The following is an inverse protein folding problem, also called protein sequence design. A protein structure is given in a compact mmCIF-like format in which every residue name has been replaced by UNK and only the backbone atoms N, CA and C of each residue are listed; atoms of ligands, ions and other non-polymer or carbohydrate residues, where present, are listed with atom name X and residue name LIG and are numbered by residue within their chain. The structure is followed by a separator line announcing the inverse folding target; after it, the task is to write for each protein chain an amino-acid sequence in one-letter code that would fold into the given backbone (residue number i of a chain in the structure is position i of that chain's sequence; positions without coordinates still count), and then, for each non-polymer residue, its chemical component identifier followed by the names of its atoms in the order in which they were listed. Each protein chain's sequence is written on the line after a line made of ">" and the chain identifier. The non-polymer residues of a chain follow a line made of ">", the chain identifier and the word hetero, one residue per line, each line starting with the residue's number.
data_IF_609800879468
#
_entry.id   IF_609800879468
#
_cell.length_a   1.000
_cell.length_b   1.000
_cell.length_c   1.000
_cell.angle_alpha   90.00
_cell.angle_beta   90.00
_cell.angle_gamma   90.00
#
_symmetry.space_group_name_H-M   'P 1'
#
loop_
_entity.id
_entity.type
_entity.pdbx_description
1 polymer ?
#
# COMPACT_ATOMS: atom_id res chain seq x y z
N UNK A 1 -25.16 -70.49 -3.87
CA UNK A 1 -26.04 -68.95 -3.10
C UNK A 1 -25.10 -68.03 -2.86
N UNK A 2 -24.57 -67.10 -4.03
CA UNK A 2 -23.19 -66.84 -3.64
C UNK A 2 -23.33 -65.19 -4.13
N UNK A 3 -22.74 -64.50 -3.17
CA UNK A 3 -22.59 -63.19 -2.48
C UNK A 3 -22.35 -62.05 -3.79
N UNK A 4 -23.54 -61.29 -4.06
CA UNK A 4 -23.47 -60.27 -4.92
C UNK A 4 -23.19 -58.83 -4.62
N UNK A 5 -22.72 -58.73 -3.35
CA UNK A 5 -22.46 -57.34 -2.12
C UNK A 5 -20.93 -56.51 -2.63
N UNK A 6 -20.23 -57.19 -2.90
CA UNK A 6 -18.21 -56.03 -3.38
C UNK A 6 -18.39 -55.09 -4.49
N UNK A 7 -19.87 -55.23 -4.81
CA UNK A 7 -19.59 -54.09 -6.55
C UNK A 7 -19.70 -52.18 -6.38
N UNK A 8 -20.76 -52.42 -5.08
CA UNK A 8 -21.34 -51.26 -4.94
C UNK A 8 -20.42 -50.40 -3.86
N UNK A 9 -19.35 -50.71 -3.24
CA UNK A 9 -18.62 -50.21 -2.34
C UNK A 9 -17.62 -49.91 -3.13
N UNK A 10 -17.20 -49.82 -3.99
CA UNK A 10 -15.96 -49.22 -4.91
C UNK A 10 -16.56 -47.98 -5.28
N UNK A 11 -17.82 -47.79 -5.87
CA UNK A 11 -18.02 -46.85 -7.06
C UNK A 11 -18.69 -45.53 -5.92
N UNK A 12 -18.94 -46.10 -4.55
CA UNK A 12 -18.89 -45.03 -3.70
C UNK A 12 -17.66 -44.23 -3.13
N UNK A 13 -16.68 -44.68 -2.96
CA UNK A 13 -15.27 -44.46 -2.30
C UNK A 13 -14.74 -43.46 -3.66
N UNK A 14 -14.86 -43.60 -4.86
CA UNK A 14 -14.33 -43.10 -6.28
C UNK A 14 -15.37 -41.76 -6.47
N UNK A 15 -16.33 -41.70 -5.86
CA UNK A 15 -17.21 -40.59 -6.25
C UNK A 15 -17.11 -39.37 -5.18
N UNK A 16 -16.09 -39.66 -3.77
CA UNK A 16 -15.95 -39.28 -2.66
C UNK A 16 -14.68 -38.48 -2.68
N UNK A 17 -13.84 -38.97 -3.38
CA UNK A 17 -12.27 -38.46 -4.14
C UNK A 17 -11.97 -37.71 -4.96
N UNK A 18 -12.97 -37.32 -6.01
CA UNK A 18 -13.21 -36.48 -6.84
C UNK A 18 -13.82 -35.56 -6.68
N UNK A 19 -14.87 -34.74 -5.24
CA UNK A 19 -15.62 -33.79 -4.84
C UNK A 19 -14.02 -33.27 -4.26
N UNK A 20 -13.27 -33.98 -3.46
CA UNK A 20 -12.14 -33.36 -2.57
C UNK A 20 -11.03 -32.83 -3.70
N UNK A 21 -10.96 -32.53 -4.82
CA UNK A 21 -10.12 -32.18 -5.75
C UNK A 21 -10.85 -30.95 -6.17
N UNK A 22 -11.75 -30.67 -6.24
CA UNK A 22 -12.27 -29.27 -6.32
C UNK A 22 -12.37 -28.24 -5.78
N UNK A 23 -11.89 -27.99 -4.47
CA UNK A 23 -11.35 -27.49 -3.83
C UNK A 23 -10.06 -26.37 -3.53
N UNK A 24 -9.37 -27.28 -4.80
CA UNK A 24 -8.11 -26.48 -4.79
C UNK A 24 -7.66 -25.49 -5.84
N UNK A 25 -8.01 -24.44 -5.81
CA UNK A 25 -7.16 -23.12 -6.46
C UNK A 25 -8.20 -22.47 -7.02
N UNK A 26 -9.34 -21.73 -5.77
CA UNK A 26 -9.93 -20.29 -6.65
C UNK A 26 -8.70 -19.20 -5.56
N UNK A 27 -7.60 -18.60 -6.00
CA UNK A 27 -7.21 -17.61 -4.67
C UNK A 27 -8.23 -16.48 -5.20
N UNK A 28 -9.07 -16.14 -4.10
CA UNK A 28 -10.12 -15.15 -4.22
C UNK A 28 -9.68 -14.06 -4.42
N UNK A 29 -9.04 -13.75 -5.70
CA UNK A 29 -8.24 -11.90 -6.06
C UNK A 29 -9.18 -10.81 -5.25
N UNK A 30 -8.83 -10.61 -3.78
CA UNK A 30 -8.81 -9.80 -3.15
C UNK A 30 -9.44 -8.60 -3.56
N UNK A 31 -11.29 -8.09 -3.20
CA UNK A 31 -11.37 -7.15 -4.04
C UNK A 31 -10.48 -5.71 -3.52
N UNK A 32 -10.39 -5.02 -4.82
CA UNK A 32 -9.56 -3.68 -4.63
C UNK A 32 -9.83 -3.05 -3.64
N UNK A 33 -9.33 -2.16 -2.59
CA UNK A 33 -10.05 -1.32 -1.50
C UNK A 33 -10.02 0.23 -1.95
N UNK A 34 -10.83 0.71 -1.63
CA UNK A 34 -10.73 2.19 -2.31
C UNK A 34 -11.40 3.61 -1.42
N UNK A 35 -10.25 4.35 -1.20
CA UNK A 35 -10.73 5.49 -0.06
C UNK A 35 -10.73 6.63 -0.69
N UNK A 36 -11.67 7.88 -0.18
CA UNK A 36 -11.45 9.24 -0.32
C UNK A 36 -11.10 9.67 0.91
N UNK A 37 -10.60 11.10 0.65
CA UNK A 37 -9.92 11.87 1.72
C UNK A 37 -9.71 13.31 1.16
N UNK A 38 -9.43 14.22 2.47
CA UNK A 38 -8.95 15.41 2.20
C UNK A 38 -7.79 15.75 2.79
N UNK A 39 -6.33 16.35 1.85
CA UNK A 39 -5.44 16.29 1.81
C UNK A 39 -5.33 17.78 2.30
N UNK A 40 -4.70 18.43 3.67
CA UNK A 40 -4.64 19.85 4.33
C UNK A 40 -3.07 20.03 4.59
N UNK A 41 -2.51 21.42 3.51
CA UNK A 41 -1.38 22.01 3.61
C UNK A 41 -1.08 22.40 5.21
N UNK A 42 -0.02 21.90 5.78
CA UNK A 42 0.19 22.25 7.20
C UNK A 42 1.30 23.55 7.09
N UNK A 43 1.69 24.10 6.47
CA UNK A 43 2.85 24.91 6.49
C UNK A 43 2.71 26.49 5.93
N UNK A 44 3.59 27.59 6.21
CA UNK A 44 3.95 28.12 5.32
C UNK A 44 2.59 29.09 4.53
N UNK A 45 2.73 29.46 3.49
CA UNK A 45 1.80 30.12 2.76
C UNK A 45 0.80 29.15 1.97
N UNK A 46 0.72 28.30 2.30
CA UNK A 46 0.14 27.03 1.81
C UNK A 46 -0.57 26.35 3.04
N UNK A 47 -0.71 26.75 4.45
CA UNK A 47 -1.31 26.57 5.32
C UNK A 47 -3.18 26.47 5.31
N UNK A 48 -3.21 25.66 5.40
CA UNK A 48 -5.06 25.38 5.43
C UNK A 48 -5.64 25.50 3.81
N UNK A 49 -4.26 25.22 2.69
CA UNK A 49 -5.09 24.99 1.60
C UNK A 49 -5.54 23.82 1.26
N UNK A 50 -6.61 23.25 0.64
CA UNK A 50 -7.05 21.54 0.76
C UNK A 50 -7.22 20.98 -1.24
N UNK A 51 -6.82 20.04 -1.04
CA UNK A 51 -7.23 19.39 -2.49
C UNK A 51 -7.94 17.89 -1.97
N UNK A 52 -8.83 17.35 -2.52
CA UNK A 52 -9.66 16.26 -2.42
C UNK A 52 -8.54 15.29 -3.10
N UNK A 53 -8.94 14.21 -3.05
CA UNK A 53 -8.21 12.85 -3.71
C UNK A 53 -8.52 11.44 -2.42
N UNK A 54 -8.25 10.59 -4.08
CA UNK A 54 -8.61 8.74 -3.59
C UNK A 54 -7.36 8.60 -4.16
N UNK A 55 -7.85 7.37 -3.01
CA UNK A 55 -6.43 6.27 -3.23
C UNK A 55 -7.02 4.61 -3.17
N UNK A 56 -6.90 3.62 -4.21
CA UNK A 56 -7.16 2.48 -4.34
C UNK A 56 -5.94 1.51 -4.36
N UNK A 57 -5.78 0.53 -3.30
CA UNK A 57 -5.12 -0.35 -3.02
C UNK A 57 -5.78 -1.63 -4.22
N UNK A 58 -5.30 -2.53 -4.72
CA UNK A 58 -5.44 -3.47 -5.70
C UNK A 58 -4.56 -4.88 -5.40
N UNK A 59 -3.85 -4.71 -4.68
CA UNK A 59 -3.17 -5.78 -3.73
C UNK A 59 -1.95 -5.19 -2.79
N UNK A 60 -2.03 -5.88 -1.63
CA UNK A 60 -0.83 -5.85 -0.49
C UNK A 60 0.50 -6.31 -0.42
N UNK A 61 1.58 -5.61 -0.49
CA UNK A 61 3.00 -6.15 -0.39
C UNK A 61 3.26 -7.17 0.76
N UNK A 62 3.75 -8.21 -0.09
CA UNK A 62 3.88 -9.23 1.07
C UNK A 62 5.10 -8.83 1.66
N UNK A 63 5.36 -9.60 2.73
CA UNK A 63 6.67 -9.59 4.06
C UNK A 63 8.07 -9.95 2.91
N UNK A 64 7.62 -10.79 1.92
CA UNK A 64 8.47 -11.37 1.60
C UNK A 64 9.45 -10.22 0.58
N UNK A 65 8.54 -9.62 0.01
CA UNK A 65 8.78 -8.54 -1.20
C UNK A 65 9.35 -7.35 -0.60
N UNK A 66 8.76 -7.19 0.86
CA UNK A 66 8.77 -5.67 1.91
C UNK A 66 10.82 -6.06 2.28
N UNK A 67 10.89 -7.31 2.96
CA UNK A 67 12.35 -7.70 2.78
C UNK A 67 12.85 -7.58 2.31
N UNK A 68 13.01 -8.17 0.61
CA UNK A 68 13.76 -7.77 -0.79
C UNK A 68 13.88 -6.24 -1.26
N UNK A 69 12.97 -5.31 -0.71
CA UNK A 69 13.33 -3.87 -1.15
C UNK A 69 13.99 -3.62 0.59
N UNK A 70 13.71 -3.99 1.53
CA UNK A 70 14.62 -3.67 2.67
C UNK A 70 16.37 -3.62 2.44
N UNK A 71 16.53 -5.17 2.29
CA UNK A 71 17.75 -6.27 1.54
C UNK A 71 18.44 -4.63 0.27
N UNK A 72 17.52 -4.34 -0.19
CA UNK A 72 17.80 -3.56 -1.66
C UNK A 72 18.28 -2.23 -1.37
N UNK A 73 17.73 -1.64 -0.32
CA UNK A 73 17.82 0.08 0.10
C UNK A 73 18.77 -0.38 1.01
N UNK A 74 19.43 -1.18 1.87
CA UNK A 74 20.43 -1.55 2.90
C UNK A 74 22.39 -1.83 2.03
N UNK A 75 21.62 -2.53 1.03
CA UNK A 75 23.19 -2.91 0.28
C UNK A 75 23.28 -1.82 -0.92
N UNK A 76 22.65 -1.33 -1.53
CA UNK A 76 22.78 -0.34 -2.86
C UNK A 76 22.28 0.81 -2.53
N UNK A 77 21.85 1.02 -1.39
CA UNK A 77 20.74 2.38 -1.51
C UNK A 77 19.40 2.59 -1.88
N UNK A 78 19.24 4.01 -1.84
CA UNK A 78 17.61 4.83 -2.03
C UNK A 78 17.77 4.83 -3.64
N UNK A 79 18.63 4.88 -4.84
CA UNK A 79 18.34 4.83 -6.33
C UNK A 79 18.10 3.73 -6.48
N UNK A 80 18.71 2.48 -6.11
CA UNK A 80 18.70 1.20 -6.70
C UNK A 80 16.75 0.94 -5.83
N UNK A 81 16.70 1.24 -5.23
CA UNK A 81 15.26 1.10 -4.67
C UNK A 81 14.64 1.55 -5.37
N UNK A 82 14.39 2.90 -5.66
CA UNK A 82 13.59 3.73 -6.62
C UNK A 82 13.47 2.69 -7.92
N UNK A 83 14.34 2.52 -8.63
CA UNK A 83 14.55 1.89 -9.61
C UNK A 83 13.36 0.80 -9.76
N UNK A 84 13.53 -0.40 -8.55
CA UNK A 84 12.78 -1.38 -8.40
C UNK A 84 11.46 -1.21 -8.04
N UNK A 85 11.46 -0.13 -7.35
CA UNK A 85 9.77 0.19 -6.93
C UNK A 85 9.33 0.78 -8.37
N UNK A 86 9.82 1.40 -9.26
CA UNK A 86 9.30 2.30 -10.59
C UNK A 86 8.11 1.21 -11.58
N UNK A 87 8.54 -0.15 -11.26
CA UNK A 87 8.09 -1.76 -11.97
C UNK A 87 6.54 -1.95 -11.03
N UNK A 88 6.61 -1.77 -10.12
CA UNK A 88 5.70 -2.25 -9.27
C UNK A 88 4.38 -1.41 -10.10
N UNK A 89 3.19 -2.00 -9.06
CA UNK A 89 2.01 -1.49 -9.22
C UNK A 89 0.91 -2.51 -8.22
N UNK A 90 0.77 -1.18 -7.41
CA UNK A 90 -0.21 -1.87 -5.96
C UNK A 90 -1.57 -1.02 -5.87
N UNK A 91 -1.56 -0.24 -7.46
CA UNK A 91 -2.88 0.46 -6.98
C UNK A 91 -2.44 1.95 -7.68
N UNK A 92 -3.32 2.71 -7.25
CA UNK A 92 -3.20 4.23 -7.85
C UNK A 92 -3.65 5.54 -6.31
N UNK A 93 -2.93 6.37 -6.45
CA UNK A 93 -3.19 7.93 -5.85
C UNK A 93 -3.53 8.61 -6.26
N UNK A 94 -4.62 9.39 -6.31
CA UNK A 94 -5.07 10.39 -7.32
C UNK A 94 -5.55 11.67 -6.68
N UNK A 95 -4.99 12.53 -6.74
CA UNK A 95 -5.20 14.16 -6.44
C UNK A 95 -6.14 14.33 -6.77
N UNK A 96 -7.17 15.35 -6.66
CA UNK A 96 -8.52 15.68 -7.81
C UNK A 96 -8.12 16.57 -9.20
N UNK A 97 -8.55 16.29 -10.42
CA UNK A 97 -8.01 17.60 -11.20
C UNK A 97 -6.33 17.13 -11.89
N UNK A 98 -5.83 16.23 -10.73
CA UNK A 98 -4.24 15.64 -11.63
C UNK A 98 -3.85 14.45 -11.69
N UNK A 99 -3.33 13.86 -12.71
CA UNK A 99 -2.41 12.62 -12.68
C UNK A 99 -2.03 11.98 -11.95
N UNK A 100 -2.58 11.19 -11.11
CA UNK A 100 -2.34 10.16 -10.15
C UNK A 100 -0.79 9.91 -10.15
N UNK A 101 -0.51 9.24 -9.03
CA UNK A 101 0.94 7.85 -9.05
C UNK A 101 0.42 6.47 -8.89
N UNK A 102 1.40 5.78 -9.31
CA UNK A 102 1.24 4.46 -9.05
C UNK A 102 1.97 4.08 -7.73
N UNK A 103 1.16 4.03 -6.99
CA UNK A 103 1.53 2.73 -5.89
C UNK A 103 2.17 1.78 -5.92
N UNK A 104 3.72 1.51 -5.55
CA UNK A 104 4.51 0.82 -5.77
C UNK A 104 4.63 -0.26 -4.42
N UNK A 105 4.14 0.06 -3.12
CA UNK A 105 4.24 -0.55 -1.70
C UNK A 105 2.78 0.00 -1.08
N UNK A 106 2.21 -0.99 -0.95
CA UNK A 106 0.88 -0.99 -0.08
C UNK A 106 1.03 -2.03 0.85
N UNK A 107 0.52 -1.55 2.30
CA UNK A 107 0.98 -2.05 3.50
C UNK A 107 -0.31 -1.98 4.15
N UNK A 108 -0.87 -2.76 4.96
CA UNK A 108 -2.14 -3.63 5.89
C UNK A 108 -1.70 -4.00 6.95
N UNK A 109 -1.68 -3.31 8.01
CA UNK A 109 -1.49 -3.76 9.63
C UNK A 109 -2.72 -3.18 10.31
N UNK A 110 -2.71 -4.46 11.45
CA UNK A 110 -3.14 -4.07 12.80
C UNK A 110 -2.43 -3.59 13.83
N UNK A 111 -3.31 -2.47 14.45
CA UNK A 111 -2.66 -1.91 15.79
C UNK A 111 -3.81 -1.60 16.21
N UNK A 112 -3.64 -2.47 17.60
CA UNK A 112 -5.04 -2.35 18.42
C UNK A 112 -6.31 -2.42 17.51
N UNK A 113 -7.31 -1.80 17.99
CA UNK A 113 -8.48 -1.58 17.18
C UNK A 113 -8.39 -0.98 15.94
N UNK A 114 -7.26 -0.41 14.88
CA UNK A 114 -7.17 0.65 14.27
C UNK A 114 -6.38 -0.32 12.93
N UNK A 115 -6.84 0.03 11.95
CA UNK A 115 -5.80 -0.49 10.46
C UNK A 115 -4.87 1.11 10.47
N UNK A 116 -3.78 0.32 10.42
CA UNK A 116 -2.60 0.74 9.31
C UNK A 116 -2.46 0.75 7.65
N UNK A 117 -2.99 1.66 7.06
CA UNK A 117 -1.97 1.59 5.83
C UNK A 117 -1.33 2.29 5.56
N UNK A 118 -0.45 1.53 5.13
CA UNK A 118 1.22 2.62 4.65
C UNK A 118 1.48 2.37 3.22
N UNK A 119 1.37 3.63 2.23
CA UNK A 119 1.54 3.70 0.41
C UNK A 119 2.89 4.50 0.64
N UNK A 120 3.33 3.88 -0.33
CA UNK A 120 5.08 4.30 -1.21
C UNK A 120 4.64 4.74 -2.45
N UNK A 121 5.10 5.26 -3.11
CA UNK A 121 4.88 5.62 -4.69
C UNK A 121 6.84 6.02 -5.01
N UNK A 122 7.29 5.04 -5.90
CA UNK A 122 8.52 5.70 -6.76
C UNK A 122 8.45 6.86 -7.35
N UNK A 123 7.73 8.21 -7.33
CA UNK A 123 8.08 9.41 -7.40
C UNK A 123 7.29 10.33 -6.49
N UNK A 124 7.88 11.54 -7.24
CA UNK A 124 7.06 12.58 -6.13
C UNK A 124 5.49 12.46 -5.97
N UNK A 125 4.74 12.66 -5.15
CA UNK A 125 3.43 12.38 -5.15
C UNK A 125 2.92 14.09 -5.24
N UNK A 126 1.70 14.22 -6.59
CA UNK A 126 1.59 15.29 -7.22
C UNK A 126 0.33 16.45 -6.36
N UNK A 127 1.28 16.65 -5.09
CA UNK A 127 0.53 17.92 -3.94
C UNK A 127 1.05 19.14 -3.81
N UNK A 128 1.55 19.31 -5.45
CA UNK A 128 2.70 20.67 -5.55
C UNK A 128 1.64 21.84 -4.84
N UNK A 129 0.50 21.91 -5.05
CA UNK A 129 -0.33 23.45 -4.28
C UNK A 129 -0.34 23.15 -2.62
N UNK A 130 0.51 22.12 -2.34
CA UNK A 130 0.02 21.83 -0.43
C UNK A 130 1.48 21.74 -0.19
N UNK A 131 2.67 21.66 -1.08
CA UNK A 131 3.84 21.60 -0.83
C UNK A 131 4.34 22.59 -1.48
N UNK A 132 5.44 23.32 -1.06
CA UNK A 132 6.70 24.11 -1.79
C UNK A 132 7.39 23.00 -2.01
N UNK A 133 8.19 22.49 -2.68
CA UNK A 133 9.54 22.08 -2.55
C UNK A 133 10.03 22.42 -3.98
N UNK A 134 11.64 22.96 -4.03
CA UNK A 134 12.29 22.93 -5.00
C UNK A 134 12.31 20.88 -5.83
N UNK A 135 12.71 21.06 -6.84
CA UNK A 135 13.06 19.54 -7.76
C UNK A 135 14.16 19.13 -6.68
N UNK A 136 13.51 17.94 -5.70
CA UNK A 136 15.33 17.25 -5.04
C UNK A 136 15.18 16.04 -5.66
N UNK A 137 16.26 15.92 -6.51
CA UNK A 137 16.30 14.02 -6.64
C UNK A 137 16.86 13.39 -5.45
N UNK A 138 16.90 14.13 -4.47
CA UNK A 138 17.61 13.66 -3.07
C UNK A 138 16.20 12.85 -2.17
N UNK A 139 15.28 12.95 -3.20
CA UNK A 139 13.90 13.07 -1.98
C UNK A 139 12.52 12.11 -3.37
N UNK A 140 12.99 11.62 -3.53
CA UNK A 140 12.55 10.91 -4.98
C UNK A 140 11.21 10.07 -4.74
N UNK A 141 10.61 9.65 -3.40
CA UNK A 141 9.73 9.07 -3.39
C UNK A 141 8.40 9.75 -2.18
N UNK A 142 7.06 9.32 -2.76
CA UNK A 142 5.98 9.93 -1.93
C UNK A 142 5.44 8.53 -0.60
N UNK A 143 4.98 9.30 0.23
CA UNK A 143 4.31 8.23 1.31
C UNK A 143 3.66 9.57 1.76
N UNK A 144 2.27 8.00 1.73
CA UNK A 144 1.45 7.89 2.83
C UNK A 144 1.32 7.06 3.83
N UNK A 145 0.64 7.35 5.01
CA UNK A 145 -0.01 6.66 5.96
C UNK A 145 -0.91 6.94 6.45
N UNK A 146 -2.32 5.80 6.70
CA UNK A 146 -3.43 6.55 7.05
C UNK A 146 -4.19 5.35 8.06
N UNK A 147 -4.34 5.80 9.36
CA UNK A 147 -4.90 4.94 10.51
C UNK A 147 -6.52 4.83 10.72
N UNK A 148 -6.80 3.93 10.40
CA UNK A 148 -8.60 3.73 10.12
C UNK A 148 -8.95 3.12 11.04
N UNK A 149 -10.09 3.70 11.66
CA UNK A 149 -11.11 3.25 12.91
C UNK A 149 -11.76 1.73 12.27
N UNK A 150 -12.61 0.62 13.30
CA UNK A 150 -13.07 -0.16 13.07
C UNK A 150 -14.26 0.10 11.82
N UNK A 151 -14.51 1.13 11.03
CA UNK A 151 -15.42 1.45 10.19
C UNK A 151 -14.58 1.84 8.99
N UNK A 152 -13.61 1.98 8.92
CA UNK A 152 -12.68 2.19 7.69
C UNK A 152 -12.55 3.58 7.69
N UNK A 153 -13.03 4.53 8.73
CA UNK A 153 -12.25 5.84 9.11
C UNK A 153 -11.60 6.46 9.61
N UNK A 154 -10.87 7.43 9.51
CA UNK A 154 -9.80 8.13 9.66
C UNK A 154 -9.04 9.36 9.85
N UNK A 155 -7.66 9.31 9.93
CA UNK A 155 -6.55 10.40 9.10
C UNK A 155 -5.12 9.52 8.62
N UNK A 156 -4.71 10.67 8.44
CA UNK A 156 -2.99 9.97 7.60
C UNK A 156 -2.45 11.20 7.80
N UNK A 157 -0.99 11.24 7.40
CA UNK A 157 0.04 12.24 6.77
C UNK A 157 0.69 11.84 5.16
N UNK A 158 0.77 12.52 4.64
CA UNK A 158 1.41 12.59 3.44
C UNK A 158 2.81 13.21 3.78
N UNK A 159 3.71 12.27 3.52
CA UNK A 159 5.28 13.25 2.96
C UNK A 159 5.51 13.12 0.86
N UNK A 160 4.44 14.29 0.45
CA UNK A 160 5.13 14.28 -0.88
C UNK A 160 5.86 13.98 -1.53
N UNK A 161 7.21 14.61 -1.01
CA UNK A 161 8.49 14.10 -1.46
C UNK A 161 9.01 13.32 -0.14
N UNK A 162 9.14 12.56 0.01
CA UNK A 162 9.95 11.80 1.04
C UNK A 162 11.58 11.02 0.90
N UNK A 163 12.46 10.94 1.05
CA UNK A 163 13.72 9.76 1.17
C UNK A 163 13.90 9.12 2.47
N UNK A 164 13.64 7.80 1.85
CA UNK A 164 13.51 6.02 2.60
C UNK A 164 15.15 5.78 2.60
N UNK A 165 16.06 5.77 3.60
CA UNK A 165 17.18 5.61 4.24
C UNK A 165 17.33 4.44 4.69
N UNK A 166 18.86 3.78 4.81
CA UNK A 166 18.76 2.97 5.81
C UNK A 166 20.07 3.95 6.53
N UNK A 167 19.78 3.66 7.85
CA UNK A 167 20.87 4.17 8.96
C UNK A 167 21.95 3.09 9.41
N UNK A 168 22.86 3.03 8.80
CA UNK A 168 24.08 2.30 9.53
C UNK A 168 24.50 2.12 10.28
N UNK A 169 24.27 3.55 11.84
CA UNK A 169 24.83 3.74 12.81
C UNK A 169 23.81 3.31 13.61
N UNK A 170 22.52 3.16 13.52
CA UNK A 170 21.31 2.47 14.28
C UNK A 170 20.66 1.32 13.82
N UNK A 171 21.21 0.98 12.44
CA UNK A 171 20.77 0.08 11.99
C UNK A 171 19.05 0.19 11.46
N UNK A 172 18.62 0.83 11.43
CA UNK A 172 17.03 1.22 11.02
C UNK A 172 17.08 1.62 9.89
N UNK A 173 16.03 1.78 9.67
CA UNK A 173 15.39 2.26 8.35
C UNK A 173 14.82 3.92 8.64
N UNK A 174 15.04 4.82 7.79
CA UNK A 174 14.15 6.50 8.31
C UNK A 174 13.22 6.73 7.00
N UNK A 175 12.45 7.31 7.27
CA UNK A 175 12.33 8.37 6.19
C UNK A 175 11.64 9.78 6.73
N UNK A 176 12.30 10.41 5.63
CA UNK A 176 12.41 11.76 6.09
C UNK A 176 11.81 12.56 4.89
N UNK A 177 11.07 13.91 5.33
CA UNK A 177 10.08 13.97 4.40
C UNK A 177 11.20 16.08 4.04
N UNK A 178 11.21 15.85 2.55
CA UNK A 178 11.53 17.41 2.47
C UNK A 178 10.86 18.37 3.09
N UNK A 179 12.06 19.23 3.76
CA UNK A 179 11.64 20.65 4.59
C UNK A 179 11.26 20.33 5.96
N UNK A 180 11.22 19.09 6.34
CA UNK A 180 10.18 18.42 7.69
C UNK A 180 8.43 18.87 7.31
N UNK A 181 8.42 18.92 6.25
CA UNK A 181 6.80 19.56 5.82
C UNK A 181 6.05 18.16 5.74
N UNK A 182 4.83 17.61 6.39
CA UNK A 182 4.02 16.78 6.07
C UNK A 182 2.64 17.50 6.04
N UNK A 183 1.85 16.95 4.74
CA UNK A 183 0.65 17.47 4.53
C UNK A 183 -0.69 16.31 5.09
N UNK A 184 -1.97 16.92 6.39
CA UNK A 184 -2.45 16.11 6.57
C UNK A 184 -3.06 15.44 6.09
N UNK A 185 -3.95 14.01 5.69
CA UNK A 185 -4.78 13.50 5.08
C UNK A 185 -6.43 13.40 6.52
N UNK A 186 -7.25 13.98 5.92
CA UNK A 186 -8.51 13.59 6.94
C UNK A 186 -9.50 13.90 5.87
N UNK A 187 -10.57 13.23 7.00
CA UNK A 187 -12.01 12.58 6.71
C UNK A 187 -11.54 11.31 5.58
N UNK A 188 -10.46 10.63 5.93
CA UNK A 188 -10.16 9.45 4.94
C UNK A 188 -11.31 8.35 5.30
N UNK A 189 -11.92 7.77 4.52
CA UNK A 189 -13.17 7.03 4.78
C UNK A 189 -13.37 6.01 3.21
N UNK A 190 -13.76 4.73 2.88
CA UNK A 190 -14.23 3.99 1.97
C UNK A 190 -14.99 4.33 1.16
N UNK A 191 -14.47 4.38 -0.60
CA UNK A 191 -15.44 4.62 -1.31
C UNK A 191 -15.60 3.67 -2.42
N UNK A 192 -16.69 3.54 -2.23
CA UNK A 192 -17.47 2.16 -3.10
C UNK A 192 -17.89 2.65 -4.42
#
# INVERSE_FOLDING_TARGET
>A
METRNGRFVFLLVLAFTTLLLASYGQEEKKKPEAYSAVAIGTGGSVGGSTIQFDFRVTEYTTDEELNKFAALLKEKGPDALRRALENEDRGRINPAGRIGNQIAVARKRQQGADTIITIVTARVMPFTELYRSGRSTDYPFGFLQVKLNGQGEGTGKIMAAAKIKFNKKNGQYEIESYGNQYIKAVNVRPWN
#
